data_IF_940168977082
#
_entry.id   IF_940168977082
#
_cell.length_a   1.000
_cell.length_b   1.000
_cell.length_c   1.000
_cell.angle_alpha   90.00
_cell.angle_beta   90.00
_cell.angle_gamma   90.00
#
_symmetry.space_group_name_H-M   'P 1'
#
loop_
_entity.id
_entity.type
_entity.pdbx_description
1 polymer ?
#
# COMPACT_ATOMS: atom_id res chain seq x y z
N UNK A 1 17.93 14.54 9.01
CA UNK A 1 18.80 15.74 9.04
C UNK A 1 19.27 16.70 10.63
N UNK A 2 18.50 15.63 11.04
CA UNK A 2 19.75 15.96 12.63
C UNK A 2 21.26 15.11 12.84
N UNK A 3 21.40 14.09 11.94
CA UNK A 3 22.50 13.49 12.06
C UNK A 3 23.03 14.19 10.99
N UNK A 4 23.36 15.37 10.31
CA UNK A 4 24.28 15.98 9.25
C UNK A 4 24.02 17.71 9.65
N UNK A 5 23.54 18.31 10.43
CA UNK A 5 23.66 19.23 11.15
C UNK A 5 23.24 20.20 10.40
N UNK A 6 21.91 19.82 9.37
CA UNK A 6 21.33 20.76 8.25
C UNK A 6 20.06 21.30 8.90
N UNK A 7 19.76 22.69 9.10
CA UNK A 7 18.35 23.07 9.41
C UNK A 7 17.66 24.01 8.46
N UNK A 8 18.40 23.40 6.84
CA UNK A 8 17.40 24.24 5.78
C UNK A 8 17.69 22.91 4.45
N UNK A 9 16.51 23.06 3.97
CA UNK A 9 17.01 22.29 2.84
C UNK A 9 15.58 22.81 1.42
N UNK A 10 16.09 22.67 -0.03
CA UNK A 10 14.77 22.60 -0.76
C UNK A 10 14.78 21.33 -1.10
N UNK A 11 13.48 20.98 -1.42
CA UNK A 11 13.16 19.37 -1.63
C UNK A 11 12.20 19.28 -2.84
N UNK A 12 12.42 18.06 -3.53
CA UNK A 12 10.94 17.37 -4.06
C UNK A 12 10.26 16.59 -3.42
N UNK A 13 8.90 16.76 -3.22
CA UNK A 13 8.36 15.48 -2.60
C UNK A 13 7.36 15.09 -3.59
N UNK A 14 8.26 13.88 -3.73
CA UNK A 14 7.46 12.49 -4.24
C UNK A 14 6.37 11.88 -3.16
N UNK A 15 4.99 11.87 -3.94
CA UNK A 15 4.10 11.09 -3.38
C UNK A 15 3.60 10.50 -3.94
N UNK A 16 2.28 9.89 -3.70
CA UNK A 16 1.22 9.02 -4.64
C UNK A 16 -0.20 8.62 -4.26
N UNK A 17 -1.02 8.26 -5.07
CA UNK A 17 -2.24 8.13 -4.83
C UNK A 17 -2.30 6.38 -5.45
N UNK A 18 -3.61 6.23 -5.31
CA UNK A 18 -4.46 5.02 -5.98
C UNK A 18 -4.15 5.11 -7.57
N UNK A 19 -3.71 3.84 -8.41
CA UNK A 19 -3.27 3.69 -9.96
C UNK A 19 -4.45 4.51 -10.79
N UNK A 20 -6.19 4.61 -10.35
CA UNK A 20 -6.97 4.80 -10.84
C UNK A 20 -7.06 6.31 -10.72
N UNK A 21 -6.94 7.06 -9.75
CA UNK A 21 -6.45 8.23 -9.08
C UNK A 21 -6.07 9.28 -10.25
N UNK A 22 -4.46 8.61 -10.14
CA UNK A 22 -3.39 9.79 -10.88
C UNK A 22 -3.89 10.26 -11.71
N UNK A 23 -4.59 9.83 -13.23
CA UNK A 23 -5.16 10.92 -13.95
C UNK A 23 -6.06 11.89 -13.56
N UNK A 24 -7.08 11.34 -12.91
CA UNK A 24 -8.40 12.50 -12.63
C UNK A 24 -7.64 13.33 -11.50
N UNK A 25 -7.05 13.00 -10.14
CA UNK A 25 -6.75 13.63 -8.87
C UNK A 25 -5.16 14.32 -8.96
N UNK A 26 -4.37 13.90 -9.72
CA UNK A 26 -2.98 13.64 -10.09
C UNK A 26 -2.38 15.53 -9.69
N UNK A 27 -2.71 16.17 -10.53
CA UNK A 27 -2.90 17.55 -10.55
C UNK A 27 -3.47 18.76 -9.47
N UNK A 28 -4.51 18.22 -8.98
CA UNK A 28 -5.04 18.70 -8.28
C UNK A 28 -4.44 18.46 -6.52
N UNK A 29 -3.86 16.80 -6.31
CA UNK A 29 -3.15 17.02 -5.50
C UNK A 29 -1.99 17.18 -5.10
N UNK A 30 -1.38 17.44 -6.47
CA UNK A 30 0.02 18.51 -6.85
C UNK A 30 -0.11 19.71 -6.63
N UNK A 31 -1.00 20.11 -6.95
CA UNK A 31 -1.30 21.67 -6.29
C UNK A 31 -1.48 21.84 -4.83
N UNK A 32 -2.04 20.83 -4.54
CA UNK A 32 -2.50 21.16 -2.74
C UNK A 32 -1.44 20.57 -2.13
N UNK A 33 -0.49 19.67 -2.65
CA UNK A 33 0.84 19.92 -2.00
C UNK A 33 1.62 21.38 -2.07
N UNK A 34 1.65 21.74 -3.44
CA UNK A 34 2.61 23.04 -3.30
C UNK A 34 1.92 24.11 -2.93
N UNK A 35 0.65 24.17 -2.21
CA UNK A 35 -0.05 25.25 -1.83
C UNK A 35 0.65 25.83 -1.08
N UNK A 36 1.72 25.16 -0.25
CA UNK A 36 2.46 26.14 1.00
C UNK A 36 4.18 25.63 0.64
N UNK A 37 4.90 26.70 -0.63
CA UNK A 37 6.09 26.00 -0.73
C UNK A 37 7.37 26.48 0.10
N UNK A 38 6.99 27.16 0.84
CA UNK A 38 7.80 27.07 2.29
C UNK A 38 7.38 26.81 3.40
N UNK A 39 8.11 25.66 4.09
CA UNK A 39 7.33 25.24 5.69
C UNK A 39 8.17 25.06 6.40
N UNK A 40 8.18 26.24 7.83
CA UNK A 40 8.69 26.12 8.89
C UNK A 40 8.18 25.74 9.94
N UNK A 41 9.11 24.79 10.85
CA UNK A 41 8.57 24.27 12.02
C UNK A 41 9.68 23.93 12.91
N UNK A 42 9.06 23.70 14.31
CA UNK A 42 10.15 23.56 15.55
C UNK A 42 9.92 21.95 15.80
N UNK A 43 11.21 21.13 15.74
CA UNK A 43 10.89 20.00 16.13
C UNK A 43 12.26 19.90 17.35
N UNK A 44 12.13 19.11 18.34
CA UNK A 44 13.21 19.49 19.58
C UNK A 44 14.14 20.84 19.62
N UNK A 45 13.42 22.00 19.68
CA UNK A 45 14.25 23.14 20.14
C UNK A 45 14.91 23.05 18.59
N UNK A 46 15.00 22.78 17.70
CA UNK A 46 16.02 22.66 16.50
C UNK A 46 14.44 23.58 14.92
N UNK A 47 14.89 24.52 14.61
CA UNK A 47 13.90 25.34 13.61
C UNK A 47 14.46 24.96 12.27
N UNK A 48 13.71 24.65 11.33
CA UNK A 48 13.90 23.60 10.24
C UNK A 48 13.07 24.62 9.18
N UNK A 49 13.80 25.03 8.16
CA UNK A 49 13.04 25.08 6.82
C UNK A 49 13.28 24.60 5.67
N UNK A 50 11.80 23.83 5.24
CA UNK A 50 11.52 23.23 4.42
C UNK A 50 11.26 24.23 3.05
N UNK A 51 12.13 24.29 1.71
CA UNK A 51 11.22 24.81 0.49
C UNK A 51 11.31 23.64 -0.54
N UNK A 52 9.60 23.61 -0.43
CA UNK A 52 9.53 22.93 -1.73
C UNK A 52 9.25 23.25 -3.08
N UNK A 53 10.68 22.54 -4.09
CA UNK A 53 10.85 23.04 -5.40
C UNK A 53 9.66 22.45 -6.12
N UNK A 54 9.52 21.34 -5.89
CA UNK A 54 8.36 20.47 -7.36
C UNK A 54 7.84 19.22 -6.33
N UNK A 55 6.84 19.21 -6.66
CA UNK A 55 5.66 17.60 -6.36
C UNK A 55 5.54 17.30 -7.68
N UNK A 56 6.13 15.52 -7.12
CA UNK A 56 6.22 14.75 -7.87
C UNK A 56 4.93 13.53 -7.92
N UNK A 57 3.67 13.09 -8.36
CA UNK A 57 2.88 12.15 -8.12
C UNK A 57 2.96 10.84 -8.51
N UNK A 58 2.93 9.58 -7.69
CA UNK A 58 3.30 8.54 -9.21
C UNK A 58 1.70 7.71 -8.30
N UNK A 59 1.91 6.40 -8.77
CA UNK A 59 1.26 5.40 -8.88
C UNK A 59 1.34 4.34 -7.36
N UNK A 60 0.68 3.80 -6.43
CA UNK A 60 1.04 3.75 -5.36
C UNK A 60 0.44 1.52 -6.10
N UNK A 61 1.08 1.26 -5.48
CA UNK A 61 1.43 -0.62 -5.68
C UNK A 61 2.63 -0.87 -7.08
N UNK A 62 2.70 -0.05 -8.29
CA UNK A 62 3.46 0.05 -9.38
C UNK A 62 4.96 0.62 -8.26
N UNK A 63 4.85 1.80 -7.86
CA UNK A 63 6.15 2.58 -7.28
C UNK A 63 7.06 1.66 -6.49
N UNK A 64 6.00 0.77 -5.51
CA UNK A 64 6.60 -0.17 -4.94
C UNK A 64 8.13 -1.62 -5.49
N UNK A 65 7.67 -1.93 -7.09
CA UNK A 65 7.78 -2.75 -7.54
C UNK A 65 8.78 -2.32 -8.53
N UNK A 66 8.75 -0.45 -8.34
CA UNK A 66 9.78 -0.06 -9.67
C UNK A 66 11.04 -0.16 -10.43
N UNK A 67 11.77 -0.77 -8.93
CA UNK A 67 13.44 -0.59 -9.17
C UNK A 67 13.43 -1.93 -9.24
N UNK A 68 12.46 -2.87 -8.44
CA UNK A 68 13.10 -4.84 -9.59
C UNK A 68 12.03 -4.91 -10.30
N UNK A 69 11.17 -4.40 -11.21
CA UNK A 69 10.19 -5.20 -12.47
C UNK A 69 10.72 -6.38 -13.12
N UNK A 70 12.32 -5.83 -13.34
CA UNK A 70 13.56 -6.90 -14.08
C UNK A 70 12.70 -8.87 -13.24
N UNK A 71 12.60 -8.29 -11.87
CA UNK A 71 12.21 -9.37 -11.09
C UNK A 71 11.00 -10.42 -11.55
N UNK A 72 10.06 -9.64 -11.84
CA UNK A 72 8.88 -10.15 -12.50
C UNK A 72 8.69 -10.54 -13.74
N UNK A 73 9.48 -11.98 -13.73
CA UNK A 73 9.13 -12.78 -15.26
C UNK A 73 8.20 -13.89 -14.82
N UNK A 74 7.01 -13.91 -15.96
CA UNK A 74 6.31 -14.58 -16.48
C UNK A 74 5.14 -13.64 -15.69
N UNK A 75 3.71 -14.31 -15.74
CA UNK A 75 2.74 -13.49 -15.47
C UNK A 75 2.49 -12.94 -13.70
N UNK A 76 2.62 -11.74 -13.66
CA UNK A 76 2.69 -11.53 -12.13
C UNK A 76 1.77 -10.43 -11.64
N UNK A 77 1.04 -10.84 -10.83
CA UNK A 77 -0.58 -9.69 -10.18
C UNK A 77 0.35 -9.21 -8.74
N UNK A 78 0.16 -7.99 -8.74
CA UNK A 78 0.64 -7.21 -7.64
C UNK A 78 -0.34 -6.74 -7.17
N UNK A 79 -0.48 -6.81 -5.63
CA UNK A 79 -2.29 -6.21 -5.24
C UNK A 79 -1.41 -5.73 -3.70
N UNK A 80 -1.82 -4.12 -4.01
CA UNK A 80 -1.13 -2.98 -2.98
C UNK A 80 -2.55 -2.92 -2.39
N UNK A 81 -2.67 -3.22 -0.71
CA UNK A 81 -3.76 -3.59 0.28
C UNK A 81 -3.67 -2.30 1.16
N UNK A 82 -3.99 -1.26 0.95
CA UNK A 82 -4.28 0.25 2.19
C UNK A 82 -4.68 -0.10 2.89
N UNK A 83 -5.38 0.49 4.04
CA UNK A 83 -6.68 0.76 4.78
C UNK A 83 -7.71 1.06 4.26
N UNK A 84 -7.76 1.85 3.05
CA UNK A 84 -9.36 2.36 2.64
C UNK A 84 -9.28 1.60 0.67
N UNK A 85 -8.39 1.18 0.20
CA UNK A 85 -8.32 0.63 -1.11
C UNK A 85 -7.75 -0.43 -1.61
N UNK A 86 -7.95 -1.35 -2.19
CA UNK A 86 -6.98 -2.01 -2.81
C UNK A 86 -6.52 -2.26 -4.28
N UNK A 87 -5.61 -1.99 -4.82
CA UNK A 87 -4.96 -1.67 -6.24
C UNK A 87 -4.04 -2.90 -6.72
N UNK A 88 -4.78 -3.63 -7.64
CA UNK A 88 -4.47 -4.42 -9.01
C UNK A 88 -3.79 -4.25 -10.01
N UNK A 89 -2.47 -4.63 -10.39
CA UNK A 89 -1.38 -4.28 -11.01
C UNK A 89 -1.01 -5.53 -11.74
N UNK A 90 -0.78 -5.85 -13.13
CA UNK A 90 -0.54 -6.95 -13.63
C UNK A 90 0.53 -6.65 -14.30
N UNK A 91 1.71 -7.40 -14.46
CA UNK A 91 2.95 -7.22 -14.81
C UNK A 91 3.28 -8.79 -15.80
N UNK A 92 3.89 -8.22 -16.88
CA UNK A 92 4.29 -9.20 -17.77
C UNK A 92 5.84 -9.48 -17.90
N UNK A 93 6.83 -10.11 -17.95
CA UNK A 93 8.07 -10.74 -18.48
C UNK A 93 8.70 -9.03 -17.75
N UNK A 94 8.24 -8.49 -16.86
CA UNK A 94 8.93 -7.22 -15.87
C UNK A 94 7.81 -5.65 -16.72
N UNK A 95 7.42 -6.37 -17.90
CA UNK A 95 6.31 -5.03 -17.87
C UNK A 95 5.03 -4.93 -17.71
N UNK A 96 4.86 -3.52 -16.78
CA UNK A 96 2.85 -3.54 -16.28
C UNK A 96 2.47 -3.48 -17.51
N UNK A 97 1.45 -4.03 -17.32
CA UNK A 97 0.08 -3.85 -18.16
C UNK A 97 -1.14 -2.59 -17.94
N UNK A 98 -0.21 -1.95 -18.69
CA UNK A 98 -1.30 -0.40 -18.86
C UNK A 98 -2.80 -0.25 -18.93
N UNK A 99 -3.12 -1.34 -19.55
CA UNK A 99 -4.44 -2.11 -20.25
C UNK A 99 -5.15 -2.31 -18.88
N UNK A 100 -4.57 -3.08 -18.05
CA UNK A 100 -5.04 -4.06 -16.59
C UNK A 100 -4.55 -3.41 -15.62
N UNK A 101 -5.17 -2.50 -15.44
CA UNK A 101 -5.15 -2.01 -13.30
C UNK A 101 -6.60 -2.08 -12.85
N UNK A 102 -6.69 -1.96 -12.18
CA UNK A 102 -7.88 -1.90 -10.83
C UNK A 102 -7.50 -1.06 -9.72
N UNK A 103 -8.52 -0.53 -9.23
CA UNK A 103 -8.86 0.28 -7.85
C UNK A 103 -10.16 0.36 -7.21
N UNK A 104 -10.32 -0.69 -6.14
CA UNK A 104 -11.63 -0.96 -5.25
C UNK A 104 -11.06 -0.01 -3.88
N UNK A 105 -12.01 0.14 -3.55
CA UNK A 105 -12.34 0.79 -2.00
C UNK A 105 -12.79 -0.64 -1.09
N UNK A 106 -11.75 -1.45 -1.30
CA UNK A 106 -12.13 -2.76 -0.49
C UNK A 106 -10.71 -3.01 0.38
N UNK A 107 -10.54 -2.19 1.40
CA UNK A 107 -8.82 -2.48 2.19
C UNK A 107 -9.10 -2.72 3.32
N UNK A 108 -8.32 -2.56 4.37
CA UNK A 108 -8.74 -3.37 5.71
C UNK A 108 -9.82 -2.67 6.41
N UNK A 109 -10.24 -1.41 6.16
CA UNK A 109 -11.15 -0.47 6.96
C UNK A 109 -12.24 -1.38 6.46
N UNK A 110 -13.06 -1.48 5.57
CA UNK A 110 -13.96 -2.54 4.50
C UNK A 110 -13.93 -3.23 6.09
N UNK A 111 -12.67 -4.54 5.80
CA UNK A 111 -12.42 -5.96 6.93
C UNK A 111 -13.59 -5.34 8.14
N UNK A 112 -12.99 -4.83 8.72
CA UNK A 112 -13.26 -4.29 10.00
C UNK A 112 -14.59 -3.13 10.17
N UNK A 113 -15.29 -3.06 9.11
CA UNK A 113 -16.22 -2.12 9.22
C UNK A 113 -17.59 -3.80 9.04
N UNK A 114 -17.08 -4.40 8.04
CA UNK A 114 -17.93 -5.29 7.39
C UNK A 114 -18.16 -6.51 8.98
N UNK A 115 -17.10 -6.60 9.76
CA UNK A 115 -17.41 -7.60 10.69
C UNK A 115 -17.41 -7.38 12.27
N UNK A 116 -18.23 -5.91 12.34
CA UNK A 116 -17.88 -5.45 13.67
C UNK A 116 -19.94 -5.98 14.54
N UNK A 117 -20.72 -6.03 13.14
CA UNK A 117 -22.11 -6.84 13.52
C UNK A 117 -21.53 -8.34 13.66
N UNK A 118 -20.80 -9.17 13.06
CA UNK A 118 -20.61 -10.46 13.22
C UNK A 118 -19.76 -10.76 14.55
N UNK A 119 -19.03 -9.71 14.60
CA UNK A 119 -18.37 -10.26 15.96
C UNK A 119 -19.52 -9.99 17.50
N UNK A 120 -19.75 -8.65 17.24
CA UNK A 120 -21.00 -8.98 18.14
C UNK A 120 -22.09 -9.58 18.45
N UNK A 121 -22.36 -10.50 17.20
CA UNK A 121 -22.76 -11.63 17.34
C UNK A 121 -22.32 -12.97 17.87
N UNK A 122 -21.63 -12.90 17.67
CA UNK A 122 -20.42 -13.83 18.17
C UNK A 122 -20.37 -14.01 19.67
N UNK A 123 -19.72 -13.20 19.91
CA UNK A 123 -19.48 -12.54 21.45
C UNK A 123 -19.64 -11.83 22.48
N UNK A 124 -21.27 -11.58 21.66
CA UNK A 124 -21.65 -10.63 22.79
C UNK A 124 -21.46 -9.84 23.32
N UNK A 125 -20.20 -8.96 22.80
CA UNK A 125 -19.58 -7.67 23.16
C UNK A 125 -19.12 -7.16 22.03
N UNK A 126 -18.51 -5.63 21.80
CA UNK A 126 -17.97 -5.11 21.23
C UNK A 126 -16.69 -4.96 21.51
N UNK A 127 -16.20 -5.34 20.48
CA UNK A 127 -14.69 -5.35 20.45
C UNK A 127 -14.31 -3.90 19.96
N UNK A 128 -13.09 -3.35 20.36
CA UNK A 128 -12.24 -1.95 20.10
C UNK A 128 -11.92 -2.23 18.44
N UNK A 129 -11.90 -1.38 17.64
CA UNK A 129 -11.72 -1.75 16.25
C UNK A 129 -10.01 -1.74 16.19
N UNK A 130 -9.21 -0.99 17.91
CA UNK A 130 -7.73 -0.94 17.79
C UNK A 130 -7.37 -2.47 17.91
N UNK A 131 -8.20 -3.11 18.90
CA UNK A 131 -7.78 -4.30 19.14
C UNK A 131 -7.88 -5.47 17.53
N UNK A 132 -9.27 -5.22 16.78
CA UNK A 132 -9.38 -6.15 15.93
C UNK A 132 -8.07 -5.63 14.77
N UNK A 133 -7.82 -4.80 14.58
CA UNK A 133 -7.06 -3.88 13.50
C UNK A 133 -5.54 -4.79 14.34
N UNK A 134 -4.94 -4.90 15.09
CA UNK A 134 -4.00 -5.70 16.16
C UNK A 134 -4.26 -6.91 15.59
N UNK A 135 -4.76 -8.07 15.94
CA UNK A 135 -5.19 -8.79 15.30
C UNK A 135 -4.95 -9.29 13.67
N UNK A 136 -5.48 -8.73 12.97
CA UNK A 136 -5.18 -8.44 11.45
C UNK A 136 -3.95 -8.10 11.50
N UNK A 137 -3.41 -7.41 11.55
CA UNK A 137 -1.95 -7.21 11.25
C UNK A 137 -0.73 -7.93 12.02
N UNK A 138 -1.39 -8.45 13.10
CA UNK A 138 -0.02 -9.22 13.82
C UNK A 138 -0.23 -10.79 13.99
N UNK A 139 -1.47 -10.96 13.32
CA UNK A 139 -2.04 -12.96 13.44
C UNK A 139 -2.51 -12.95 15.06
N UNK A 140 -2.39 -12.28 15.66
CA UNK A 140 -2.84 -12.61 17.00
C UNK A 140 -2.75 -11.04 18.49
N UNK A 141 -2.98 -11.57 19.49
CA UNK A 141 -3.52 -10.56 20.42
C UNK A 141 -3.51 -10.97 21.79
N UNK A 142 -2.84 -10.26 22.55
CA UNK A 142 -3.28 -11.01 24.19
C UNK A 142 -4.33 -10.59 24.57
N UNK A 143 -5.52 -11.19 23.82
CA UNK A 143 -7.09 -10.95 24.16
C UNK A 143 -7.58 -12.47 24.32
N UNK A 144 -8.82 -13.28 24.89
CA UNK A 144 -9.23 -14.19 25.59
C UNK A 144 -9.76 -14.89 24.28
N UNK A 145 -9.36 -15.87 24.23
CA UNK A 145 -9.72 -17.37 23.02
C UNK A 145 -10.83 -17.14 21.94
N UNK A 146 -11.52 -16.58 22.48
CA UNK A 146 -13.30 -16.68 22.11
C UNK A 146 -13.01 -15.25 20.93
N UNK A 147 -12.48 -13.91 21.31
CA UNK A 147 -11.96 -13.05 20.94
C UNK A 147 -11.28 -13.59 19.41
N UNK A 148 -10.20 -13.79 19.85
CA UNK A 148 -9.13 -14.07 18.63
C UNK A 148 -10.02 -15.13 17.79
N UNK A 149 -10.48 -16.07 18.20
CA UNK A 149 -11.10 -17.05 17.51
C UNK A 149 -12.05 -16.49 15.92
N UNK A 150 -12.83 -15.61 17.01
CA UNK A 150 -13.91 -14.89 16.26
C UNK A 150 -13.23 -14.29 15.59
N UNK A 151 -12.89 -13.08 15.37
CA UNK A 151 -11.96 -12.13 14.46
C UNK A 151 -11.31 -12.90 13.45
N UNK A 152 -10.64 -14.12 13.69
CA UNK A 152 -9.72 -14.92 12.61
C UNK A 152 -10.35 -15.26 11.42
N UNK A 153 -12.00 -16.15 12.41
CA UNK A 153 -12.97 -16.47 11.14
C UNK A 153 -13.60 -15.57 10.42
N UNK A 154 -14.13 -14.19 10.82
CA UNK A 154 -13.92 -12.81 9.71
C UNK A 154 -13.20 -12.51 8.95
N UNK A 155 -11.70 -12.64 9.53
CA UNK A 155 -10.67 -12.14 8.65
C UNK A 155 -10.60 -13.25 7.41
N UNK A 156 -10.44 -14.62 7.80
CA UNK A 156 -10.37 -15.68 7.02
C UNK A 156 -11.92 -15.56 5.69
N UNK A 157 -13.15 -15.04 6.03
CA UNK A 157 -13.76 -14.74 5.20
C UNK A 157 -13.94 -13.77 4.47
N UNK A 158 -12.90 -12.07 4.96
CA UNK A 158 -12.68 -11.43 4.41
C UNK A 158 -11.70 -11.70 2.94
N UNK A 159 -10.44 -12.58 3.82
CA UNK A 159 -9.38 -12.61 2.60
C UNK A 159 -10.12 -13.77 1.56
N UNK A 160 -10.86 -14.44 1.39
CA UNK A 160 -11.67 -15.40 0.62
C UNK A 160 -12.14 -14.30 -0.49
N UNK A 161 -13.06 -13.28 0.29
CA UNK A 161 -13.42 -11.77 -0.66
C UNK A 161 -12.59 -11.55 -1.62
N UNK A 162 -11.61 -10.95 -1.05
CA UNK A 162 -10.42 -10.52 -1.69
C UNK A 162 -9.74 -11.59 -2.56
N UNK A 163 -9.63 -12.86 -2.40
CA UNK A 163 -9.24 -13.48 -3.73
C UNK A 163 -9.99 -13.48 -4.91
N UNK A 164 -11.33 -13.74 -4.36
CA UNK A 164 -12.37 -13.35 -4.97
C UNK A 164 -12.19 -11.98 -6.28
N UNK A 165 -12.25 -11.52 -5.96
CA UNK A 165 -12.12 -10.25 -6.07
C UNK A 165 -10.88 -10.06 -7.56
N UNK A 166 -9.27 -10.76 -6.88
CA UNK A 166 -8.45 -10.97 -7.52
C UNK A 166 -8.79 -11.75 -8.50
N UNK A 167 -9.11 -12.89 -8.66
CA UNK A 167 -10.00 -14.10 -9.72
C UNK A 167 -10.38 -13.24 -10.50
N UNK A 168 -11.88 -12.78 -10.50
CA UNK A 168 -12.34 -11.80 -11.36
C UNK A 168 -11.94 -11.28 -12.04
N UNK A 169 -10.38 -10.59 -12.08
CA UNK A 169 -9.48 -9.87 -13.09
C UNK A 169 -9.17 -10.68 -13.54
N UNK A 170 -8.80 -12.01 -13.42
CA UNK A 170 -8.22 -12.88 -14.25
C UNK A 170 -6.61 -13.95 -13.66
N UNK A 171 -6.93 -13.66 -12.34
CA UNK A 171 -5.78 -14.46 -11.74
C UNK A 171 -5.96 -15.83 -11.29
N UNK A 172 -5.19 -16.84 -12.25
CA UNK A 172 -5.52 -18.41 -12.22
C UNK A 172 -3.73 -18.46 -11.03
N UNK A 173 -4.08 -19.43 -9.93
CA UNK A 173 -2.57 -19.50 -9.34
C UNK A 173 -1.68 -20.51 -9.76
N UNK A 174 -2.41 -21.36 -11.15
CA UNK A 174 -1.37 -22.05 -11.54
C UNK A 174 -0.70 -21.35 -13.15
N UNK A 175 -1.11 -20.14 -13.41
CA UNK A 175 -0.89 -19.34 -14.31
C UNK A 175 -0.27 -18.22 -13.99
N UNK A 176 -0.24 -17.87 -12.75
CA UNK A 176 0.35 -16.21 -12.08
C UNK A 176 0.95 -16.65 -11.10
N UNK A 177 1.99 -15.39 -10.53
CA UNK A 177 2.59 -15.41 -9.30
C UNK A 177 2.01 -13.82 -8.69
N UNK A 178 1.29 -14.04 -7.72
CA UNK A 178 0.84 -12.93 -6.59
C UNK A 178 2.09 -12.76 -5.51
N UNK A 179 1.52 -11.17 -5.92
CA UNK A 179 2.91 -10.24 -4.96
C UNK A 179 2.28 -9.03 -4.16
N UNK A 180 1.57 -9.43 -2.74
CA UNK A 180 1.02 -8.95 -1.52
C UNK A 180 1.63 -7.39 -1.47
N UNK A 181 1.25 -6.28 -1.28
CA UNK A 181 1.70 -5.25 -0.15
C UNK A 181 0.86 -4.45 0.52
N UNK A 182 1.77 -3.20 1.30
CA UNK A 182 0.58 -2.38 1.87
C UNK A 182 0.34 -3.25 3.40
N UNK A 183 -0.39 -2.48 4.33
CA UNK A 183 -0.81 -2.34 5.34
C UNK A 183 -2.02 -3.60 5.23
N UNK A 184 -2.66 -4.08 4.18
CA UNK A 184 -3.64 -5.28 4.37
C UNK A 184 -2.70 -6.65 3.91
N UNK A 185 -1.58 -6.47 3.57
CA UNK A 185 -0.56 -7.56 2.96
C UNK A 185 -0.69 -8.55 4.23
N UNK A 186 -0.39 -8.32 5.85
CA UNK A 186 -0.96 -8.68 6.67
C UNK A 186 -2.23 -9.36 7.42
N UNK A 187 -2.88 -8.71 6.92
CA UNK A 187 -4.08 -9.69 6.64
C UNK A 187 -4.12 -10.72 5.97
N UNK A 188 -3.86 -10.65 4.67
CA UNK A 188 -3.37 -11.95 3.61
C UNK A 188 -2.75 -13.15 4.39
N UNK A 189 -1.23 -12.71 4.95
CA UNK A 189 -0.32 -13.65 5.24
C UNK A 189 -0.79 -14.31 6.40
N UNK A 190 -1.40 -13.72 7.29
CA UNK A 190 -2.10 -14.32 8.73
C UNK A 190 -3.22 -15.56 8.42
N UNK A 191 -4.27 -15.24 7.54
CA UNK A 191 -5.72 -15.74 7.59
C UNK A 191 -6.15 -16.01 5.79
N UNK A 192 -5.25 -15.91 5.10
CA UNK A 192 -5.87 -16.47 3.79
C UNK A 192 -4.76 -17.90 3.41
N UNK A 193 -5.47 -18.59 3.08
CA UNK A 193 -5.46 -19.71 2.76
C UNK A 193 -4.51 -19.59 1.27
N UNK A 194 -3.56 -19.89 1.30
CA UNK A 194 -2.39 -19.23 0.08
C UNK A 194 -1.24 -20.24 -0.47
N UNK A 195 -0.77 -20.52 -1.84
CA UNK A 195 0.33 -20.93 -2.29
C UNK A 195 1.51 -20.44 -1.89
N UNK A 196 2.20 -21.02 -0.93
CA UNK A 196 3.65 -20.32 -0.70
C UNK A 196 4.83 -20.36 -1.18
N UNK A 197 4.46 -21.48 -2.30
CA UNK A 197 5.66 -21.23 -4.11
C UNK A 197 5.00 -20.33 -4.88
N UNK A 198 4.25 -19.56 -4.91
CA UNK A 198 3.27 -19.09 -5.91
C UNK A 198 3.32 -17.36 -5.34
N UNK A 199 3.03 -17.14 -3.64
CA UNK A 199 2.44 -15.76 -3.09
C UNK A 199 3.91 -15.57 -2.42
N UNK A 200 4.20 -14.63 -2.75
CA UNK A 200 5.09 -13.35 -2.11
C UNK A 200 4.46 -12.33 -1.45
N UNK A 201 5.01 -11.75 -0.35
CA UNK A 201 5.10 -10.89 0.68
C UNK A 201 5.97 -9.85 0.35
N UNK A 202 5.14 -8.23 0.03
CA UNK A 202 6.34 -7.26 0.19
C UNK A 202 6.51 -6.56 1.46
N UNK A 203 7.26 -7.12 2.46
CA UNK A 203 6.66 -6.91 3.86
C UNK A 203 7.51 -5.14 4.23
N UNK A 204 8.05 -4.83 3.31
CA UNK A 204 8.87 -3.71 3.25
C UNK A 204 7.14 -2.33 3.54
N UNK A 205 6.95 -1.89 4.29
CA UNK A 205 5.71 -0.89 4.74
C UNK A 205 6.22 0.47 4.24
N UNK A 206 7.58 0.94 3.82
CA UNK A 206 8.11 1.74 3.06
C UNK A 206 8.04 1.66 1.53
N UNK A 207 7.58 0.19 0.75
CA UNK A 207 8.08 0.14 -0.47
C UNK A 207 7.59 1.01 -1.52
N UNK A 208 5.82 1.39 -1.08
CA UNK A 208 5.72 2.37 -2.18
C UNK A 208 6.88 4.15 -2.11
N UNK A 209 7.14 4.61 -0.57
CA UNK A 209 8.08 5.07 -0.79
C UNK A 209 9.01 5.69 -1.09
N UNK A 210 9.73 4.56 -0.75
CA UNK A 210 10.99 4.25 -1.82
C UNK A 210 10.76 4.49 -2.89
N UNK A 211 9.58 4.04 -3.53
CA UNK A 211 9.85 3.23 -4.99
C UNK A 211 9.46 4.65 -5.30
N UNK A 212 8.64 5.86 -4.97
CA UNK A 212 8.47 7.23 -5.32
C UNK A 212 10.15 7.89 -5.19
N UNK A 213 10.47 7.77 -4.16
CA UNK A 213 12.19 8.37 -4.46
C UNK A 213 13.17 7.99 -5.87
N UNK A 214 12.86 6.35 -5.72
CA UNK A 214 13.71 5.91 -6.61
C UNK A 214 13.13 6.35 -8.37
N UNK A 215 11.81 6.70 -8.54
CA UNK A 215 11.21 7.24 -10.06
C UNK A 215 11.55 8.50 -10.30
N UNK A 216 11.33 9.29 -8.53
CA UNK A 216 11.97 10.61 -8.78
C UNK A 216 12.89 10.98 -9.29
N UNK A 217 14.19 10.33 -8.55
CA UNK A 217 15.88 10.21 -8.88
C UNK A 217 15.81 10.04 -10.30
N UNK A 218 15.30 8.95 -11.03
CA UNK A 218 15.39 8.42 -11.89
C UNK A 218 14.66 9.42 -13.48
N UNK A 219 13.82 9.91 -12.76
CA UNK A 219 12.93 11.15 -13.51
C UNK A 219 14.27 12.56 -13.64
N UNK A 220 15.17 12.53 -12.82
CA UNK A 220 16.43 13.75 -12.63
C UNK A 220 17.34 13.05 -13.68
N UNK A 221 17.74 12.29 -13.61
CA UNK A 221 19.00 11.85 -14.39
C UNK A 221 18.74 11.81 -15.43
N UNK A 222 17.43 11.25 -15.95
CA UNK A 222 17.07 11.59 -17.39
C UNK A 222 17.17 13.14 -17.90
N UNK A 223 16.75 13.72 -16.90
CA UNK A 223 16.54 15.67 -17.12
C UNK A 223 18.28 15.69 -17.28
N UNK A 224 18.88 15.34 -16.64
CA UNK A 224 20.30 16.07 -16.70
C UNK A 224 20.96 15.11 -18.37
N UNK A 225 20.72 14.22 -18.47
CA UNK A 225 21.16 13.72 -20.07
C UNK A 225 21.17 14.22 -21.15
N UNK A 226 19.57 15.05 -20.91
CA UNK A 226 19.26 15.60 -22.29
C UNK A 226 19.51 17.08 -22.18
N UNK A 227 20.57 17.58 -20.94
CA UNK A 227 20.95 19.21 -21.23
C UNK A 227 22.49 18.34 -21.61
#
# INVERSE_FOLDING_TARGET
MKGRGLCSASVILAAGLPIKWLGEQGEGFRKYLLRNKEVTFWCNDTRYHVKIEDVEVYAQGFSAIAENLRDYQGFNIVVDIGNGTMNVIFVVDGVPDSARYYTERFGVDCCVIEMRSELTNKVHSVVDDHIVKKVLKDGTADIGEKYLKAIGECATEYTEKIMRKIREYGYNEELAKLHFLGGGAMLMKHFAKLDKDRVHFIEDINANAKGYEYLSNQRRIRKLRQR
#
